data_IF_603970984664
#
_entry.id   IF_603970984664
#
_cell.length_a   1.000
_cell.length_b   1.000
_cell.length_c   1.000
_cell.angle_alpha   90.00
_cell.angle_beta   90.00
_cell.angle_gamma   90.00
#
_symmetry.space_group_name_H-M   'P 1'
#
loop_
_entity.id
_entity.type
_entity.pdbx_description
1 polymer ?
#
# COMPACT_ATOMS: atom_id res chain seq x y z
N UNK A 1 -9.85 -31.85 -1.36
CA UNK A 1 -8.81 -31.06 -1.43
C UNK A 1 -9.15 -30.35 -0.18
N UNK A 2 -8.96 -30.29 1.49
CA UNK A 2 -8.75 -29.22 2.16
C UNK A 2 -8.91 -27.86 1.47
N UNK A 3 -9.90 -26.88 1.91
CA UNK A 3 -10.06 -25.47 0.89
C UNK A 3 -8.91 -24.79 1.63
N UNK A 4 -7.87 -24.08 0.90
CA UNK A 4 -7.04 -23.09 0.85
C UNK A 4 -7.03 -22.30 1.99
N UNK A 5 -8.41 -22.02 2.29
CA UNK A 5 -8.86 -21.35 3.67
C UNK A 5 -8.70 -22.14 5.02
N UNK A 6 -9.17 -23.10 4.76
CA UNK A 6 -9.77 -23.49 5.66
C UNK A 6 -8.38 -24.52 6.65
N UNK A 7 -7.37 -24.45 5.57
CA UNK A 7 -5.55 -25.32 5.82
C UNK A 7 -5.31 -23.38 6.16
N UNK A 8 -5.41 -22.49 5.98
CA UNK A 8 -4.92 -21.09 6.59
C UNK A 8 -5.66 -20.85 7.77
N UNK A 9 -6.24 -21.26 7.92
CA UNK A 9 -7.04 -21.36 9.48
C UNK A 9 -6.34 -21.47 10.43
N UNK A 10 -6.15 -22.78 9.88
CA UNK A 10 -5.16 -23.90 10.86
C UNK A 10 -3.82 -23.46 10.96
N UNK A 11 -3.00 -22.82 9.74
CA UNK A 11 -1.86 -22.09 9.79
C UNK A 11 -1.72 -20.86 10.67
N UNK A 12 -2.64 -19.97 10.51
CA UNK A 12 -2.49 -18.63 11.69
C UNK A 12 -2.32 -18.92 13.27
N UNK A 13 -2.93 -20.41 13.39
CA UNK A 13 -2.83 -20.67 14.85
C UNK A 13 -1.61 -21.52 15.56
N UNK A 14 -0.87 -21.85 14.27
CA UNK A 14 0.42 -23.16 14.13
C UNK A 14 1.53 -21.86 14.34
N UNK A 15 1.31 -20.82 13.99
CA UNK A 15 2.50 -19.61 13.87
C UNK A 15 2.82 -19.05 12.96
N UNK A 16 2.33 -18.74 12.45
CA UNK A 16 2.50 -17.67 10.80
C UNK A 16 3.66 -17.77 10.38
N UNK A 17 4.04 -19.01 9.72
CA UNK A 17 5.46 -19.07 9.20
C UNK A 17 5.95 -18.35 7.79
N UNK A 18 6.60 -18.11 7.15
CA UNK A 18 7.28 -17.50 6.28
C UNK A 18 6.69 -17.37 5.04
N UNK A 19 6.35 -16.23 4.08
CA UNK A 19 5.71 -16.31 3.03
C UNK A 19 5.95 -17.29 1.56
N UNK A 20 7.46 -17.23 1.78
CA UNK A 20 7.99 -18.46 0.88
C UNK A 20 7.25 -19.77 1.29
N UNK A 21 7.07 -20.58 2.55
CA UNK A 21 6.09 -21.05 2.84
C UNK A 21 4.58 -21.41 2.39
N UNK A 22 4.38 -20.04 2.20
CA UNK A 22 2.84 -20.15 2.07
C UNK A 22 3.20 -20.15 0.09
N UNK A 23 3.64 -20.02 -0.37
CA UNK A 23 3.61 -19.92 -1.92
C UNK A 23 4.61 -21.54 -2.42
N UNK A 24 5.03 -21.83 -1.51
CA UNK A 24 5.46 -23.25 -1.70
C UNK A 24 4.04 -24.43 -1.10
N UNK A 25 3.38 -24.00 -0.41
CA UNK A 25 2.62 -24.72 0.13
C UNK A 25 0.97 -24.72 -1.00
N UNK A 26 1.26 -23.43 -1.88
CA UNK A 26 0.09 -22.74 -2.74
C UNK A 26 0.76 -22.05 -4.14
N UNK A 27 1.17 -22.92 -4.57
CA UNK A 27 2.12 -22.60 -6.05
C UNK A 27 1.16 -21.66 -6.55
N UNK A 28 0.00 -21.94 -7.27
CA UNK A 28 -0.96 -20.48 -7.80
C UNK A 28 -1.14 -19.30 -7.39
N UNK A 29 -0.72 -19.05 -5.99
CA UNK A 29 -0.88 -17.62 -5.19
C UNK A 29 0.31 -17.37 -5.25
N UNK A 30 1.71 -18.10 -6.16
CA UNK A 30 2.81 -16.88 -6.08
C UNK A 30 2.63 -16.58 -7.24
N UNK A 31 1.91 -16.53 -8.11
CA UNK A 31 1.21 -15.63 -9.70
C UNK A 31 0.24 -14.45 -9.15
N UNK A 32 0.56 -13.75 -8.88
CA UNK A 32 -0.34 -12.63 -8.25
C UNK A 32 -1.35 -12.38 -9.45
N UNK A 33 -1.14 -12.39 -10.63
CA UNK A 33 -1.90 -12.14 -11.92
C UNK A 33 -2.67 -13.51 -12.22
N UNK A 34 -2.20 -14.97 -11.35
CA UNK A 34 -3.80 -15.64 -11.55
C UNK A 34 -5.09 -15.60 -11.08
N UNK A 35 -6.03 -15.73 -11.93
CA UNK A 35 -7.23 -15.99 -11.57
C UNK A 35 -7.55 -16.27 -9.93
N UNK A 36 -6.44 -17.57 -9.81
CA UNK A 36 -6.28 -18.26 -8.17
C UNK A 36 -6.42 -17.13 -7.14
N UNK A 37 -5.24 -16.35 -7.20
CA UNK A 37 -5.21 -15.08 -6.30
C UNK A 37 -6.21 -14.43 -6.54
N UNK A 38 -6.72 -13.83 -7.01
CA UNK A 38 -8.03 -12.98 -7.19
C UNK A 38 -9.26 -13.65 -6.56
N UNK A 39 -9.15 -14.95 -6.62
CA UNK A 39 -10.63 -15.77 -6.21
C UNK A 39 -10.35 -16.68 -4.80
N UNK A 40 -8.71 -16.17 -4.32
CA UNK A 40 -8.78 -16.45 -3.15
C UNK A 40 -8.86 -15.46 -2.02
N UNK A 41 -8.32 -13.84 -2.44
CA UNK A 41 -9.03 -13.06 -2.20
C UNK A 41 -10.52 -12.59 -2.01
N UNK A 42 -11.22 -12.84 -3.05
CA UNK A 42 -12.77 -12.66 -3.07
C UNK A 42 -13.36 -13.97 -2.26
N UNK A 43 -12.94 -15.16 -1.91
CA UNK A 43 -13.05 -16.44 -1.06
C UNK A 43 -12.82 -15.23 0.42
N UNK A 44 -12.03 -15.07 0.71
CA UNK A 44 -11.44 -14.50 2.21
C UNK A 44 -12.05 -13.04 2.51
N UNK A 45 -12.02 -11.71 1.90
CA UNK A 45 -12.83 -11.06 1.92
C UNK A 45 -13.85 -10.81 1.14
N UNK A 46 -15.19 -11.32 0.89
CA UNK A 46 -16.46 -11.27 -0.15
C UNK A 46 -17.02 -10.13 0.07
N UNK A 47 -16.93 -9.15 1.13
CA UNK A 47 -17.77 -7.81 1.16
C UNK A 47 -16.80 -6.62 0.27
N UNK A 48 -15.79 -7.39 0.30
CA UNK A 48 -14.54 -6.03 -0.19
C UNK A 48 -14.75 -5.57 -1.22
N UNK A 49 -14.31 -4.20 -1.57
CA UNK A 49 -14.27 -3.47 -2.72
C UNK A 49 -13.06 -3.74 -3.51
N UNK A 50 -12.81 -3.32 -4.54
CA UNK A 50 -11.26 -2.99 -5.10
C UNK A 50 -10.65 -2.11 -4.80
N UNK A 51 -9.24 -1.28 -4.74
CA UNK A 51 -8.63 0.05 -4.54
C UNK A 51 -9.30 1.00 -5.77
N UNK A 52 -9.36 0.05 -7.09
CA UNK A 52 -8.96 0.60 -8.36
C UNK A 52 -10.59 1.10 -8.86
N UNK A 53 -11.81 0.37 -8.11
CA UNK A 53 -12.81 0.87 -8.36
C UNK A 53 -13.18 2.28 -7.49
N UNK A 54 -12.28 2.48 -6.53
CA UNK A 54 -12.90 4.27 -5.86
C UNK A 54 -12.02 5.12 -5.88
N UNK A 55 -10.60 5.09 -6.08
CA UNK A 55 -9.56 5.52 -5.96
C UNK A 55 -9.47 7.19 -6.60
N UNK A 56 -9.84 7.38 -7.78
CA UNK A 56 -9.75 8.30 -8.40
C UNK A 56 -11.06 9.24 -8.31
N UNK A 57 -12.19 8.37 -7.55
CA UNK A 57 -13.52 9.58 -7.19
C UNK A 57 -13.46 10.13 -5.76
N UNK A 58 -12.28 9.75 -5.05
CA UNK A 58 -11.35 9.93 -4.05
C UNK A 58 -10.60 11.03 -3.89
N UNK A 59 -9.82 11.17 -5.09
CA UNK A 59 -8.82 12.31 -5.55
C UNK A 59 -8.94 13.47 -4.84
N UNK A 60 -10.12 13.91 -5.54
CA UNK A 60 -10.39 15.38 -5.28
C UNK A 60 -10.69 15.96 -3.85
N UNK A 61 -11.25 14.95 -3.08
CA UNK A 61 -11.28 14.82 -1.52
C UNK A 61 -9.78 14.54 -0.80
N UNK A 62 -8.63 13.71 -1.22
CA UNK A 62 -7.89 13.48 -0.46
C UNK A 62 -7.25 14.41 -0.83
N UNK A 63 -7.13 14.95 -1.91
CA UNK A 63 -6.51 16.45 -2.27
C UNK A 63 -6.77 17.65 -1.41
N UNK A 64 -8.26 17.67 -0.93
CA UNK A 64 -8.86 18.92 -0.34
C UNK A 64 -8.05 18.79 1.45
N UNK A 65 -8.53 17.43 1.72
CA UNK A 65 -7.39 17.10 3.31
C UNK A 65 -6.41 17.94 3.01
N UNK A 66 -5.36 17.38 1.96
CA UNK A 66 -4.04 17.55 2.01
C UNK A 66 -3.79 19.21 2.20
N UNK A 67 -4.47 19.66 1.37
CA UNK A 67 -4.30 20.82 1.38
C UNK A 67 -4.88 21.76 2.37
N UNK A 68 -5.71 21.15 3.20
CA UNK A 68 -5.74 21.66 4.58
C UNK A 68 -4.67 21.11 5.96
N UNK A 69 -4.12 20.36 5.12
CA UNK A 69 -2.85 19.83 6.39
C UNK A 69 -1.57 20.48 6.12
N UNK A 70 -1.54 21.41 4.95
CA UNK A 70 -0.25 21.97 4.13
C UNK A 70 0.59 23.00 5.35
N UNK A 71 -0.39 23.76 6.88
CA UNK A 71 0.33 24.62 7.35
C UNK A 71 1.19 24.20 8.41
N UNK A 72 1.14 22.59 8.71
CA UNK A 72 1.55 22.25 9.56
C UNK A 72 2.48 20.55 9.06
N UNK A 73 2.68 20.05 7.99
CA UNK A 73 3.23 18.98 7.50
C UNK A 73 4.73 19.48 6.96
N UNK A 74 5.48 18.12 6.73
CA UNK A 74 6.69 18.30 5.57
C UNK A 74 6.59 18.87 4.72
N UNK A 75 8.33 19.20 3.77
CA UNK A 75 8.28 20.20 2.69
C UNK A 75 7.79 19.65 1.59
N UNK A 76 8.08 17.93 1.66
CA UNK A 76 7.49 16.84 0.74
C UNK A 76 6.24 16.69 0.06
N UNK A 77 5.91 17.42 1.21
CA UNK A 77 4.40 17.61 1.12
C UNK A 77 3.67 18.77 0.15
N UNK A 78 4.02 19.92 0.53
CA UNK A 78 4.16 20.97 -0.13
C UNK A 78 4.69 21.26 -1.41
N UNK A 79 5.65 20.61 -1.74
CA UNK A 79 5.89 20.17 -2.94
C UNK A 79 5.19 19.26 -3.94
N UNK A 80 5.23 18.25 -3.43
CA UNK A 80 4.06 17.26 -3.83
C UNK A 80 2.38 18.09 -4.49
N UNK A 81 2.00 18.99 -3.85
CA UNK A 81 1.06 19.89 -3.65
C UNK A 81 1.04 21.25 -4.88
N UNK A 82 2.47 21.43 -4.53
CA UNK A 82 2.88 22.86 -5.92
C UNK A 82 2.97 21.72 -7.39
N UNK A 83 3.61 20.90 -7.42
CA UNK A 83 3.69 19.92 -8.59
C UNK A 83 1.94 19.47 -8.66
N UNK A 84 0.98 18.90 -8.58
CA UNK A 84 -0.23 18.59 -8.55
C UNK A 84 -0.96 20.12 -8.83
N UNK A 85 -0.55 21.08 -8.75
CA UNK A 85 -1.40 22.50 -8.79
C UNK A 85 -0.78 23.17 -10.16
N UNK A 86 0.33 22.96 -10.44
CA UNK A 86 0.93 23.16 -11.68
C UNK A 86 0.40 22.51 -12.70
N UNK A 87 -0.12 20.85 -12.95
CA UNK A 87 -0.69 20.04 -13.50
C UNK A 87 -2.33 20.34 -13.81
N UNK A 88 -2.76 21.45 -14.68
CA UNK A 88 -4.29 21.89 -14.75
C UNK A 88 -4.83 20.77 -15.43
N UNK A 89 -3.91 19.59 -16.42
CA UNK A 89 -4.87 18.05 -16.63
C UNK A 89 -4.55 17.05 -16.54
N UNK A 90 -4.94 16.76 -14.90
CA UNK A 90 -4.40 15.61 -14.71
C UNK A 90 -4.99 14.54 -15.27
N UNK A 91 -4.36 13.47 -16.26
CA UNK A 91 -5.26 12.17 -16.54
C UNK A 91 -5.49 11.43 -15.43
N UNK A 92 -6.35 10.30 -15.28
CA UNK A 92 -6.93 9.27 -14.48
C UNK A 92 -6.09 9.33 -13.56
N UNK A 93 -5.21 8.16 -14.58
CA UNK A 93 -4.25 7.32 -13.87
C UNK A 93 -3.69 7.65 -12.72
N UNK A 94 -2.69 9.87 -13.68
CA UNK A 94 -1.75 9.92 -13.00
C UNK A 94 -2.81 10.85 -11.16
N UNK A 95 -4.03 10.92 -11.50
CA UNK A 95 -4.27 11.26 -9.86
C UNK A 95 -4.71 10.28 -9.15
N UNK A 96 -4.61 8.48 -9.34
CA UNK A 96 -4.94 7.93 -8.78
C UNK A 96 -3.18 7.61 -8.10
N UNK A 97 -2.27 8.10 -8.82
CA UNK A 97 -0.71 7.69 -9.08
C UNK A 97 -0.74 9.14 -7.53
N UNK A 98 -1.04 10.08 -7.43
CA UNK A 98 -0.79 11.35 -6.80
C UNK A 98 -1.23 10.90 -5.47
N UNK A 99 -2.83 10.48 -5.14
CA UNK A 99 -3.14 10.11 -4.39
C UNK A 99 -3.12 9.05 -3.23
N UNK A 100 -2.17 7.92 -3.92
CA UNK A 100 -0.99 7.30 -3.11
C UNK A 100 -0.28 7.67 -2.56
N UNK A 101 0.65 8.48 -3.28
CA UNK A 101 1.77 9.48 -2.68
C UNK A 101 1.13 10.25 -1.43
N UNK A 102 0.07 11.01 -1.67
CA UNK A 102 -0.24 11.56 -0.96
C UNK A 102 -0.39 11.15 0.42
N UNK A 103 -0.87 9.70 0.57
CA UNK A 103 -1.34 9.13 1.73
C UNK A 103 -0.58 9.39 3.21
N UNK A 104 0.86 8.63 2.79
CA UNK A 104 2.01 8.59 3.58
C UNK A 104 2.58 10.08 3.83
N UNK A 105 1.97 10.59 3.89
CA UNK A 105 2.58 12.46 3.90
C UNK A 105 1.42 12.71 4.61
N UNK A 106 0.39 12.73 4.20
CA UNK A 106 -1.08 13.36 5.60
C UNK A 106 -1.16 12.52 6.65
N UNK A 107 -0.85 10.65 6.46
CA UNK A 107 -1.09 9.74 7.75
C UNK A 107 -0.10 9.98 8.53
N UNK A 108 0.32 10.39 9.51
CA UNK A 108 0.89 10.23 10.66
C UNK A 108 1.00 10.02 11.91
N UNK A 109 1.38 8.88 12.04
CA UNK A 109 1.08 8.25 14.32
C UNK A 109 1.97 8.41 14.57
N UNK A 110 2.23 8.87 15.80
CA UNK A 110 2.73 8.73 17.24
C UNK A 110 2.93 6.99 17.23
N UNK A 111 4.81 6.75 17.29
CA UNK A 111 4.63 4.99 17.28
C UNK A 111 4.41 5.18 19.31
N UNK A 112 4.41 3.73 19.31
CA UNK A 112 4.52 3.38 21.10
C UNK A 112 5.38 3.65 21.55
N UNK A 113 6.60 4.38 21.17
CA UNK A 113 7.46 4.61 22.15
C UNK A 113 8.45 6.06 22.25
N UNK A 114 7.20 6.60 21.45
CA UNK A 114 7.37 8.06 21.48
C UNK A 114 8.37 8.42 20.25
N UNK A 115 9.16 7.93 19.57
CA UNK A 115 9.56 7.71 18.22
C UNK A 115 8.52 7.76 16.99
N UNK A 116 7.88 8.65 16.61
CA UNK A 116 7.02 9.03 15.42
C UNK A 116 8.41 8.49 13.99
N UNK A 117 7.64 7.64 13.61
CA UNK A 117 8.29 6.99 12.35
C UNK A 117 8.33 8.93 11.18
N UNK A 118 9.60 9.23 10.53
CA UNK A 118 9.84 10.26 10.02
C UNK A 118 8.74 10.01 8.56
N UNK A 119 8.54 11.30 7.85
CA UNK A 119 7.62 10.90 6.65
C UNK A 119 8.50 10.20 5.75
N UNK A 120 9.68 10.60 5.52
CA UNK A 120 10.54 10.09 4.78
C UNK A 120 10.74 8.75 5.19
N UNK A 121 10.45 7.93 6.36
CA UNK A 121 10.47 6.60 6.47
C UNK A 121 9.34 5.71 6.18
N UNK A 122 7.99 6.59 6.58
CA UNK A 122 7.02 6.30 5.82
C UNK A 122 7.10 5.80 4.43
N UNK A 123 7.17 7.30 3.70
CA UNK A 123 7.13 7.13 2.24
C UNK A 123 8.34 6.00 1.60
N UNK A 124 9.50 5.56 2.39
CA UNK A 124 10.19 4.55 2.14
C UNK A 124 10.03 3.24 2.42
N UNK A 125 8.77 3.24 3.28
CA UNK A 125 8.44 2.09 3.67
C UNK A 125 6.79 1.84 2.98
N UNK A 126 6.05 2.44 2.34
CA UNK A 126 5.17 2.42 1.37
C UNK A 126 5.06 2.31 0.14
N UNK A 127 5.92 3.31 -1.19
CA UNK A 127 5.89 2.97 -2.33
C UNK A 127 7.50 3.74 -2.02
N UNK A 128 8.21 2.86 -2.64
CA UNK A 128 9.89 3.85 -3.11
C UNK A 128 9.83 4.51 -4.81
N UNK A 129 9.80 5.40 -4.76
CA UNK A 129 10.18 5.97 -5.43
C UNK A 129 11.60 5.82 -6.42
N UNK A 130 11.96 5.18 -7.65
CA UNK A 130 13.57 5.26 -7.67
C UNK A 130 13.46 5.86 -9.57
N UNK A 131 14.59 6.94 -9.59
CA UNK A 131 14.61 6.97 -11.43
C UNK A 131 14.41 6.37 -12.66
N UNK A 132 13.73 6.10 -13.40
CA UNK A 132 13.89 5.89 -14.74
C UNK A 132 15.46 5.02 -15.10
N UNK A 133 15.89 3.71 -15.01
CA UNK A 133 17.00 3.10 -15.39
C UNK A 133 17.65 2.59 -14.18
N UNK A 134 17.43 2.86 -13.02
CA UNK A 134 18.01 2.38 -11.69
C UNK A 134 18.04 0.81 -11.60
N UNK A 135 19.04 -0.02 -11.21
CA UNK A 135 19.48 -1.08 -11.56
C UNK A 135 18.09 -1.49 -10.47
N UNK A 136 17.28 -3.11 -10.72
CA UNK A 136 16.53 -3.49 -9.64
C UNK A 136 17.93 -4.36 -8.54
N UNK A 137 18.68 -4.44 -9.28
CA UNK A 137 19.86 -5.22 -8.20
C UNK A 137 20.56 -4.39 -7.26
N UNK A 138 20.21 -2.88 -7.69
CA UNK A 138 21.02 -2.14 -6.57
C UNK A 138 19.82 -1.95 -5.48
N UNK A 139 18.58 -2.23 -6.09
CA UNK A 139 17.38 -1.53 -4.99
C UNK A 139 17.19 -2.84 -4.03
N UNK A 140 17.63 -3.55 -4.46
CA UNK A 140 17.60 -5.27 -3.90
C UNK A 140 18.36 -5.28 -2.64
N UNK A 141 19.82 -4.56 -3.26
CA UNK A 141 20.78 -4.70 -1.57
C UNK A 141 20.52 -3.76 -1.28
N UNK A 142 19.57 -2.20 -1.47
CA UNK A 142 19.04 -1.32 -0.25
C UNK A 142 18.07 -1.87 0.78
N UNK A 143 17.03 -2.25 0.06
CA UNK A 143 15.85 -3.00 0.73
C UNK A 143 16.44 -4.14 2.08
N UNK A 144 17.76 -5.23 1.34
CA UNK A 144 18.46 -5.92 2.34
C UNK A 144 19.45 -5.01 3.38
N UNK A 145 19.82 -4.50 2.66
CA UNK A 145 20.85 -3.54 3.92
C UNK A 145 20.01 -2.78 4.74
N UNK A 146 19.36 -2.04 4.36
CA UNK A 146 18.42 -1.21 5.50
C UNK A 146 17.17 -2.30 6.28
N UNK A 147 16.98 -3.43 6.22
CA UNK A 147 15.81 -4.39 6.61
C UNK A 147 14.78 -4.08 6.55
N UNK A 148 14.33 -3.54 5.25
CA UNK A 148 13.06 -3.22 4.97
C UNK A 148 12.00 -4.50 4.92
N UNK A 149 10.82 -4.34 6.00
CA UNK A 149 9.84 -5.77 5.88
C UNK A 149 9.41 -5.14 4.43
N UNK A 150 9.00 -6.75 4.22
CA UNK A 150 7.98 -7.05 2.79
C UNK A 150 7.13 -7.51 3.23
N UNK A 151 5.79 -7.67 1.94
CA UNK A 151 6.02 -6.97 0.63
C UNK A 151 6.34 -5.56 0.51
N UNK A 152 6.95 -5.04 -0.20
CA UNK A 152 7.10 -3.58 -1.03
C UNK A 152 6.79 -3.13 -2.26
N UNK A 153 6.55 -1.56 -2.59
CA UNK A 153 6.61 -1.51 -3.93
C UNK A 153 7.57 -0.79 -4.13
N UNK A 154 7.98 -1.01 -5.60
CA UNK A 154 8.87 0.21 -6.49
C UNK A 154 8.17 0.33 -7.44
N UNK A 155 8.20 1.81 -7.30
CA UNK A 155 7.83 2.82 -8.71
C UNK A 155 9.34 3.30 -9.39
N UNK A 156 9.36 3.06 -10.67
CA UNK A 156 10.31 3.50 -11.31
C UNK A 156 9.70 5.12 -12.48
N UNK A 157 10.69 6.04 -12.72
CA UNK A 157 9.90 7.11 -12.69
C UNK A 157 9.95 8.25 -12.22
N UNK A 158 9.13 9.59 -12.49
CA UNK A 158 9.11 10.47 -11.83
C UNK A 158 7.41 10.85 -11.25
N UNK A 159 6.90 11.36 -10.29
CA UNK A 159 5.51 11.97 -9.92
C UNK A 159 5.34 12.23 -11.05
N UNK A 160 3.78 11.74 -11.03
CA UNK A 160 3.00 12.11 -12.47
C UNK A 160 3.31 11.57 -13.24
N UNK A 161 4.74 10.80 -13.99
CA UNK A 161 4.67 10.10 -14.59
C UNK A 161 5.74 8.58 -14.43
N UNK A 162 4.84 7.77 -13.62
CA UNK A 162 5.61 6.62 -13.59
C UNK A 162 5.49 5.50 -14.77
N UNK A 163 6.73 5.10 -14.84
CA UNK A 163 6.62 4.39 -16.12
C UNK A 163 6.64 2.65 -15.62
N UNK A 164 6.91 2.16 -14.80
CA UNK A 164 7.06 0.54 -14.06
C UNK A 164 6.65 0.62 -12.80
N UNK A 165 6.10 -0.44 -12.65
CA UNK A 165 6.10 -0.53 -11.12
C UNK A 165 6.38 -2.15 -10.39
N UNK A 166 6.95 -2.27 -9.49
CA UNK A 166 7.11 -3.51 -9.22
C UNK A 166 6.47 -3.91 -7.32
N UNK A 167 6.22 -5.34 -7.38
CA UNK A 167 6.26 -5.72 -6.32
C UNK A 167 7.47 -6.37 -5.68
N UNK A 168 7.94 -6.36 -4.63
CA UNK A 168 9.28 -6.96 -3.87
C UNK A 168 8.55 -7.82 -2.51
N UNK A 169 8.51 -9.30 -2.48
CA UNK A 169 8.38 -10.03 -2.17
C UNK A 169 9.07 -11.02 -1.48
N UNK A 170 9.43 -11.58 -0.78
CA UNK A 170 11.00 -12.40 -0.30
C UNK A 170 11.89 -12.54 -1.26
N UNK A 171 11.95 -11.28 -2.18
CA UNK A 171 13.17 -10.82 -2.46
C UNK A 171 12.86 -11.58 -4.60
N UNK A 172 12.11 -11.73 -4.62
CA UNK A 172 11.38 -12.11 -5.98
C UNK A 172 10.65 -10.49 -6.07
N UNK A 173 10.90 -10.19 -7.60
CA UNK A 173 10.14 -9.12 -8.17
C UNK A 173 9.17 -9.29 -8.84
N UNK A 174 8.33 -8.41 -8.66
CA UNK A 174 6.79 -9.11 -10.08
C UNK A 174 7.01 -7.73 -10.21
N UNK A 175 6.18 -7.89 -11.79
CA UNK A 175 6.33 -6.34 -11.87
C UNK A 175 4.37 -5.91 -12.24
N UNK A 176 4.13 -4.68 -11.78
CA UNK A 176 2.65 -4.56 -11.79
C UNK A 176 2.40 -3.85 -12.88
N UNK A 177 1.49 -4.04 -13.48
CA UNK A 177 0.44 -3.15 -14.52
C UNK A 177 0.70 -1.55 -14.65
N UNK A 178 0.47 -1.18 -13.20
CA UNK A 178 0.18 0.20 -12.68
C UNK A 178 0.53 -0.25 -11.22
N UNK A 179 1.01 1.36 -10.60
CA UNK A 179 0.96 1.71 -9.37
C UNK A 179 0.23 1.51 -8.42
N UNK A 180 -1.28 1.70 -9.10
CA UNK A 180 -2.51 1.37 -8.24
C UNK A 180 -2.27 -0.06 -8.00
N UNK A 181 -2.60 -0.74 -9.40
CA UNK A 181 -2.59 -2.19 -9.39
C UNK A 181 -1.60 -3.04 -8.39
N UNK A 182 -0.25 -2.30 -8.33
CA UNK A 182 0.97 -2.74 -7.17
C UNK A 182 0.14 -2.38 -5.78
N UNK A 183 -0.51 -1.49 -5.34
CA UNK A 183 -0.46 -1.47 -4.14
C UNK A 183 -2.15 -2.10 -3.68
N UNK A 184 -2.94 -2.72 -4.99
CA UNK A 184 -3.91 -3.41 -4.79
C UNK A 184 -3.45 -4.59 -4.22
N UNK A 185 -2.61 -5.23 -4.86
CA UNK A 185 -2.00 -6.76 -4.56
C UNK A 185 -0.93 -7.05 -3.81
N UNK A 186 -0.40 -5.83 -3.32
CA UNK A 186 0.33 -5.94 -1.81
C UNK A 186 -0.50 -5.51 -1.17
N UNK A 187 -1.66 -5.06 -1.34
CA UNK A 187 -2.46 -5.13 0.23
C UNK A 187 -2.89 -6.65 0.14
N UNK A 188 -3.82 -7.47 -1.18
CA UNK A 188 -4.03 -8.87 -0.93
C UNK A 188 -2.83 -9.35 -0.13
N UNK A 189 -1.87 -9.11 -0.34
CA UNK A 189 -0.62 -10.41 -0.10
C UNK A 189 -0.36 -10.17 1.57
N UNK A 190 -0.70 -8.98 1.46
CA UNK A 190 -0.86 -8.74 3.67
C UNK A 190 -1.64 -9.64 3.92
N UNK A 191 -3.49 -9.58 3.44
CA UNK A 191 -4.49 -9.95 4.09
C UNK A 191 -4.16 -11.85 4.19
N UNK A 192 -4.31 -11.88 2.50
CA UNK A 192 -4.14 -13.27 3.08
C UNK A 192 -3.24 -13.87 3.55
N UNK A 193 -1.99 -13.48 2.96
CA UNK A 193 -0.63 -14.17 3.67
C UNK A 193 -0.48 -13.62 5.37
N UNK A 194 -1.44 -12.63 5.70
CA UNK A 194 -1.55 -12.71 7.26
C UNK A 194 -0.16 -12.38 7.57
N UNK A 195 0.78 -11.18 6.81
CA UNK A 195 2.11 -10.65 7.13
C UNK A 195 1.48 -9.01 7.61
N UNK A 196 1.97 -9.08 8.84
CA UNK A 196 1.78 -7.82 9.57
C UNK A 196 2.50 -6.33 8.62
N UNK A 197 1.79 -5.67 9.00
CA UNK A 197 2.11 -4.18 8.08
C UNK A 197 3.64 -3.93 9.21
N UNK A 198 4.07 -3.19 8.10
CA UNK A 198 5.45 -2.37 9.06
C UNK A 198 4.65 -1.74 10.14
N UNK A 199 5.05 -1.60 11.55
CA UNK A 199 4.54 -0.43 12.29
C UNK A 199 5.15 0.72 11.60
N UNK A 200 5.97 1.73 11.27
CA UNK A 200 5.90 2.35 10.27
C UNK A 200 5.34 3.21 9.50
N UNK A 201 4.21 2.24 8.49
CA UNK A 201 3.26 2.34 7.71
C UNK A 201 2.45 1.58 7.64
N UNK A 202 1.91 1.00 8.95
CA UNK A 202 1.04 0.14 9.49
C UNK A 202 -0.91 1.29 9.35
N UNK A 203 -0.43 2.72 9.28
CA UNK A 203 -1.46 3.54 9.32
C UNK A 203 -2.14 3.96 7.71
N UNK A 204 -1.11 3.91 7.31
CA UNK A 204 -1.38 4.10 5.95
C UNK A 204 -2.47 2.50 5.24
N UNK A 205 -1.35 1.63 5.44
CA UNK A 205 -2.39 0.33 4.85
C UNK A 205 -3.33 -0.01 6.15
N UNK A 206 -3.63 0.63 7.11
CA UNK A 206 -4.93 0.57 7.71
C UNK A 206 -6.04 1.69 6.72
N UNK A 207 -5.52 2.42 6.72
CA UNK A 207 -6.72 3.44 5.73
C UNK A 207 -7.23 2.41 4.69
N UNK A 208 -6.50 2.37 4.10
CA UNK A 208 -6.68 1.32 2.53
C UNK A 208 -7.64 0.39 3.34
N UNK A 209 -7.27 -0.27 3.61
CA UNK A 209 -7.78 -1.97 4.62
C UNK A 209 -9.57 -1.39 4.64
N UNK A 210 -9.69 0.06 5.48
CA UNK A 210 -10.99 0.33 6.41
C UNK A 210 -11.95 1.20 5.15
N UNK A 211 -10.69 2.29 4.22
CA UNK A 211 -12.11 2.78 3.39
C UNK A 211 -11.90 2.20 2.41
N UNK A 212 -11.44 1.77 1.63
CA UNK A 212 -11.27 1.24 0.36
C UNK A 212 -11.83 -0.13 0.22
N UNK A 213 -11.34 -1.44 1.39
CA UNK A 213 -12.03 -2.47 1.13
C UNK A 213 -12.67 -3.08 2.46
N UNK A 214 -13.09 -1.68 2.88
CA UNK A 214 -14.31 -2.38 3.72
C UNK A 214 -13.63 -2.80 4.84
N UNK A 215 -12.94 -3.75 5.30
CA UNK A 215 -12.22 -5.00 6.34
C UNK A 215 -12.10 -4.29 7.64
N UNK A 216 -12.89 -4.57 8.60
CA UNK A 216 -12.83 -4.17 10.25
C UNK A 216 -12.29 -5.19 10.97
N UNK A 217 -11.18 -6.00 11.00
CA UNK A 217 -10.69 -7.08 11.30
C UNK A 217 -10.35 -5.82 12.46
N UNK A 218 -9.86 -6.66 13.65
CA UNK A 218 -10.24 -6.02 15.33
C UNK A 218 -8.61 -5.37 15.73
N UNK A 219 -7.71 -4.83 14.66
CA UNK A 219 -7.19 -3.87 14.38
C UNK A 219 -7.22 -2.18 14.74
N UNK A 220 -6.30 -2.20 15.90
CA UNK A 220 -6.92 -0.42 16.38
C UNK A 220 -6.50 0.72 15.36
N UNK A 221 -7.57 1.23 14.52
CA UNK A 221 -7.47 1.92 13.75
C UNK A 221 -6.64 3.16 14.47
N UNK A 222 -6.19 3.77 13.97
CA UNK A 222 -5.70 5.32 14.91
C UNK A 222 -6.28 6.20 14.32
N UNK A 223 -6.29 7.65 15.25
CA UNK A 223 -7.13 8.40 15.23
C UNK A 223 -7.05 9.15 13.69
N UNK A 224 -5.58 9.76 13.43
CA UNK A 224 -5.24 10.21 11.78
C UNK A 224 -6.04 9.42 10.96
N UNK A 225 -6.32 8.18 10.84
CA UNK A 225 -7.19 7.62 10.03
C UNK A 225 -8.63 7.65 9.97
N UNK A 226 -9.24 7.54 11.47
CA UNK A 226 -10.60 7.85 11.85
C UNK A 226 -10.96 8.87 10.93
N UNK A 227 -9.84 10.36 11.10
CA UNK A 227 -10.11 11.55 11.02
C UNK A 227 -10.67 12.00 9.12
N UNK A 228 -9.15 11.07 8.24
CA UNK A 228 -9.30 11.27 7.14
C UNK A 228 -10.56 10.02 7.07
N UNK A 229 -11.04 8.98 7.31
CA UNK A 229 -12.19 8.10 6.71
C UNK A 229 -13.55 9.06 6.97
N UNK A 230 -13.73 9.79 8.25
CA UNK A 230 -14.75 10.61 8.44
C UNK A 230 -14.75 11.83 7.50
N UNK A 231 -13.90 12.20 7.14
CA UNK A 231 -13.81 13.44 6.53
C UNK A 231 -13.59 12.69 4.79
N UNK A 232 -13.76 11.81 4.26
CA UNK A 232 -13.99 10.99 3.00
C UNK A 232 -15.29 10.68 2.85
N UNK A 233 -16.23 10.70 3.90
CA UNK A 233 -17.46 10.00 4.31
C UNK A 233 -18.58 10.97 4.16
N UNK A 234 -17.87 12.33 4.96
CA UNK A 234 -19.08 13.52 5.39
C UNK A 234 -19.20 13.78 3.98
N UNK A 235 -20.36 13.87 3.42
CA UNK A 235 -20.71 14.50 2.01
C UNK A 235 -21.14 16.21 1.92
#
# INVERSE_FOLDING_TARGET
>A
MASTYESRSLWVREGRPPIKTFFSSFPPLRNIYSSAFEEEFCRSAPKSKRLVDGLGDCFSRILLYAKGKRKGLSTDLTILLDEIAANNNLLEDTKEEYALLLLPLMLTVPMRNRQRASVAEVCKRFIQLHPYGTSMDEILSKIKSDSIKQPIIIALGVTGNISQSFIVVENEVIESRCMVSAVDKCFKLHYFGQIEYDQSVSHVWQFLQVHFYGILDNVPISECVRDLVTFLKAR
#
